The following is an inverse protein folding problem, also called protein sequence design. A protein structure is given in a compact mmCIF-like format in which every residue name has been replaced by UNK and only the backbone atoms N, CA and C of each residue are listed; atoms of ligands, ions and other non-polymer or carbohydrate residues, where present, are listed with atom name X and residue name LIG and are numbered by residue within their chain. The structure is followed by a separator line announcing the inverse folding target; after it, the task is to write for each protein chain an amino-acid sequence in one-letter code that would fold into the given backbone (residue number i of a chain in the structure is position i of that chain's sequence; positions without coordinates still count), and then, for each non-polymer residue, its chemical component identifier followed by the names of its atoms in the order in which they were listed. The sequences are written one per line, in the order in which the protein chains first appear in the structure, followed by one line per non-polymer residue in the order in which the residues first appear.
data_IF_580763418954
#
_entry.id   IF_580763418954
#
_cell.length_a   1.000
_cell.length_b   1.000
_cell.length_c   1.000
_cell.angle_alpha   90.00
_cell.angle_beta   90.00
_cell.angle_gamma   90.00
#
_symmetry.space_group_name_H-M   'P 1'
#
loop_
_entity.id
_entity.type
_entity.pdbx_description
1 polymer ?
#
# COMPACT_ATOMS: atom_id res chain seq x y z
N UNK A 1 27.88 2.20 11.69
CA UNK A 1 26.33 2.64 11.61
C UNK A 1 26.28 3.57 10.53
N UNK A 2 25.39 3.09 9.09
CA UNK A 2 25.22 3.30 8.11
C UNK A 2 23.65 4.02 8.44
N UNK A 3 23.96 5.28 7.30
CA UNK A 3 22.12 5.63 7.10
C UNK A 3 21.77 5.84 5.59
N UNK A 4 20.86 5.04 5.60
CA UNK A 4 20.37 5.10 4.03
C UNK A 4 19.24 6.07 3.46
N UNK A 5 19.61 6.90 2.71
CA UNK A 5 18.75 8.04 2.72
C UNK A 5 18.01 8.30 1.27
N UNK A 6 18.72 7.33 0.29
CA UNK A 6 17.80 7.63 -1.32
C UNK A 6 16.66 6.79 -1.02
N UNK A 7 15.99 5.73 -0.60
CA UNK A 7 15.19 5.26 -0.57
C UNK A 7 13.81 5.90 0.13
N UNK A 8 12.10 5.44 -0.52
CA UNK A 8 11.30 6.50 0.38
C UNK A 8 10.88 6.02 1.26
N UNK A 9 10.93 4.41 1.42
CA UNK A 9 10.69 3.46 2.42
C UNK A 9 10.89 3.48 3.80
N UNK A 10 10.21 3.81 4.77
CA UNK A 10 10.73 4.13 6.29
C UNK A 10 11.16 2.54 6.86
N UNK A 11 12.63 1.91 7.15
CA UNK A 11 12.86 0.94 7.34
C UNK A 11 13.93 1.66 8.87
N UNK A 12 13.00 2.32 9.76
CA UNK A 12 13.75 2.93 10.90
C UNK A 12 14.84 2.27 11.70
N UNK A 13 14.33 0.87 11.87
CA UNK A 13 15.15 0.01 12.96
C UNK A 13 16.41 -0.12 12.80
N UNK A 14 17.31 -0.30 13.40
CA UNK A 14 18.88 -0.74 12.33
C UNK A 14 18.75 -2.33 12.50
N UNK A 15 19.52 -2.13 10.95
CA UNK A 15 19.14 -3.87 10.78
C UNK A 15 21.01 -4.01 10.61
N UNK A 16 21.26 -5.38 11.59
CA UNK A 16 22.89 -6.15 11.12
C UNK A 16 22.96 -6.33 9.93
N UNK A 17 23.53 -6.18 8.82
CA UNK A 17 24.21 -6.28 7.61
C UNK A 17 24.78 -8.17 7.82
N UNK A 18 24.43 -9.39 7.70
CA UNK A 18 25.33 -10.31 7.89
C UNK A 18 26.78 -10.54 7.43
N UNK A 19 27.85 -10.50 8.55
CA UNK A 19 29.35 -10.69 8.17
C UNK A 19 29.90 -9.68 7.82
N UNK A 20 29.25 -8.45 8.50
CA UNK A 20 29.75 -6.80 8.27
C UNK A 20 30.02 -6.47 9.15
N UNK A 21 29.93 -6.51 10.01
CA UNK A 21 29.70 -6.16 11.46
C UNK A 21 28.84 -4.59 11.89
N UNK A 22 28.60 -4.33 10.86
CA UNK A 22 27.43 -2.96 10.88
C UNK A 22 26.20 -2.87 10.75
N UNK A 23 25.55 -2.05 11.34
CA UNK A 23 24.13 -1.46 10.81
C UNK A 23 23.81 -0.96 10.00
N UNK A 24 22.66 -0.92 9.00
CA UNK A 24 22.09 0.40 8.00
C UNK A 24 20.61 0.46 8.89
N UNK A 25 20.29 1.67 8.69
CA UNK A 25 19.10 2.22 8.93
C UNK A 25 18.84 3.07 8.00
N UNK A 26 17.35 2.79 7.33
CA UNK A 26 16.79 3.37 6.55
C UNK A 26 15.48 4.35 6.45
N UNK A 27 15.48 6.07 6.94
CA UNK A 27 15.01 6.71 7.77
C UNK A 27 13.58 7.21 6.69
N UNK A 28 13.82 6.49 5.50
CA UNK A 28 12.57 7.07 4.46
C UNK A 28 12.62 8.47 4.41
N UNK A 29 11.14 8.78 3.47
CA UNK A 29 11.07 10.01 3.48
C UNK A 29 9.70 10.67 4.34
N UNK A 30 9.92 11.73 4.68
CA UNK A 30 8.80 12.86 5.23
C UNK A 30 7.11 12.79 5.04
N UNK A 31 7.19 12.33 3.51
CA UNK A 31 6.31 12.55 2.96
C UNK A 31 6.00 11.31 2.04
N UNK A 32 4.55 11.28 1.58
CA UNK A 32 4.49 9.92 0.00
C UNK A 32 4.52 10.94 -1.04
N UNK A 33 5.62 10.43 -1.75
CA UNK A 33 6.01 11.06 -2.84
C UNK A 33 5.77 10.09 -4.28
N UNK A 34 5.15 9.27 -3.60
CA UNK A 34 4.30 8.40 -4.87
C UNK A 34 3.40 7.27 -4.51
N UNK A 35 2.47 6.90 -4.49
CA UNK A 35 1.48 6.34 -4.11
C UNK A 35 1.68 4.61 -4.93
N UNK A 36 2.67 4.19 -3.88
CA UNK A 36 3.00 3.21 -3.80
C UNK A 36 2.69 2.61 -2.44
N UNK A 37 2.56 0.95 -2.13
CA UNK A 37 2.44 0.34 -0.79
C UNK A 37 3.88 0.50 0.23
N UNK A 38 4.90 1.00 -0.24
CA UNK A 38 6.00 1.02 0.67
C UNK A 38 6.34 2.38 1.34
N UNK A 39 5.25 3.47 0.31
CA UNK A 39 5.16 4.72 1.23
C UNK A 39 4.04 4.63 2.04
N UNK A 40 3.29 3.59 1.94
CA UNK A 40 1.56 3.65 3.11
C UNK A 40 2.65 3.40 4.20
N UNK A 41 3.76 3.15 4.34
CA UNK A 41 4.42 2.50 6.00
C UNK A 41 4.30 3.94 6.65
N UNK A 42 4.00 4.09 8.33
CA UNK A 42 4.14 4.67 8.92
C UNK A 42 5.79 5.84 9.10
N UNK A 43 5.71 7.10 9.00
CA UNK A 43 7.10 7.66 9.24
C UNK A 43 7.18 7.96 10.62
N UNK A 44 8.65 7.83 9.96
CA UNK A 44 9.51 7.99 11.47
C UNK A 44 10.72 8.82 11.27
N UNK A 45 11.15 9.69 12.40
CA UNK A 45 12.25 10.42 12.25
C UNK A 45 13.43 9.24 13.58
N UNK A 46 14.69 9.35 13.05
CA UNK A 46 15.45 8.78 14.15
C UNK A 46 16.27 9.61 14.85
N UNK A 47 15.91 9.58 16.42
CA UNK A 47 16.76 10.23 17.23
C UNK A 47 18.20 9.24 17.90
N UNK A 48 19.40 9.51 17.31
CA UNK A 48 20.52 9.35 17.41
C UNK A 48 21.50 9.75 18.68
N UNK A 49 21.84 8.45 19.60
CA UNK A 49 22.84 9.04 20.38
C UNK A 49 24.30 8.14 20.30
N UNK A 50 24.98 8.92 20.39
CA UNK A 50 26.31 8.42 19.77
C UNK A 50 27.37 8.46 20.92
N UNK A 51 28.20 7.42 21.86
CA UNK A 51 29.09 7.16 22.79
C UNK A 51 30.04 6.76 22.64
N UNK A 52 31.00 7.55 22.26
CA UNK A 52 32.38 6.35 21.83
C UNK A 52 32.47 5.68 20.83
N UNK A 53 31.82 4.22 20.51
CA UNK A 53 31.89 3.55 19.64
C UNK A 53 30.35 2.99 19.94
N UNK A 54 29.78 3.60 20.91
CA UNK A 54 28.32 2.54 20.39
C UNK A 54 27.39 3.66 20.56
N UNK A 55 26.45 3.46 20.01
CA UNK A 55 25.12 3.96 19.99
C UNK A 55 24.03 3.45 20.43
N UNK A 56 22.73 4.50 20.39
CA UNK A 56 21.40 4.33 20.87
C UNK A 56 20.86 4.54 19.98
N UNK A 57 19.79 4.23 19.43
CA UNK A 57 18.28 5.15 18.36
C UNK A 57 16.95 5.30 19.53
N UNK A 58 16.34 5.93 18.98
CA UNK A 58 14.70 6.02 19.28
C UNK A 58 14.37 6.35 18.02
N UNK A 59 13.22 5.90 17.51
CA UNK A 59 12.26 5.80 16.71
C UNK A 59 11.24 6.96 17.10
N UNK A 60 10.89 8.42 16.25
CA UNK A 60 9.90 9.11 16.70
C UNK A 60 9.07 8.98 15.66
N UNK A 61 7.76 8.85 15.47
CA UNK A 61 6.99 9.09 14.51
C UNK A 61 6.40 10.62 14.56
N UNK A 62 6.19 10.48 12.90
CA UNK A 62 6.16 11.78 12.44
C UNK A 62 4.31 11.88 12.51
N UNK A 63 3.88 12.76 13.01
CA UNK A 63 2.54 12.97 13.61
C UNK A 63 1.90 14.21 12.50
N UNK A 64 2.99 14.71 11.54
CA UNK A 64 2.69 15.50 10.74
C UNK A 64 2.41 15.06 9.23
N UNK A 65 2.85 13.49 8.91
CA UNK A 65 2.50 13.21 7.85
C UNK A 65 1.04 13.02 7.64
N UNK A 66 0.36 12.89 6.35
CA UNK A 66 -0.82 12.70 5.75
C UNK A 66 -1.14 11.39 5.34
N UNK A 67 -1.76 10.80 6.76
CA UNK A 67 -2.02 9.33 5.87
C UNK A 67 -1.86 9.31 4.95
N UNK A 68 -1.12 7.73 4.60
CA UNK A 68 -1.67 7.22 3.21
C UNK A 68 -2.32 5.86 3.49
N UNK A 69 -3.11 5.33 3.20
CA UNK A 69 -3.57 3.76 2.88
C UNK A 69 -3.26 3.10 1.41
N UNK A 70 -3.01 2.39 1.27
CA UNK A 70 -2.80 1.56 0.54
C UNK A 70 -3.21 -0.22 0.29
N UNK A 71 -3.61 -0.45 -0.99
CA UNK A 71 -4.60 -1.95 -0.64
C UNK A 71 -3.96 -2.50 -2.72
N UNK A 72 -4.30 -3.95 -2.11
CA UNK A 72 -4.43 -4.73 -3.83
C UNK A 72 -5.33 -6.03 -3.45
N UNK A 73 -6.14 -5.61 -4.49
CA UNK A 73 -7.61 -6.33 -4.42
C UNK A 73 -6.79 -7.25 -5.96
N UNK A 74 -7.13 -8.63 -5.80
CA UNK A 74 -6.96 -9.47 -7.16
C UNK A 74 -8.49 -9.71 -7.59
N UNK A 75 -8.93 -9.26 -8.34
CA UNK A 75 -9.93 -10.16 -9.45
C UNK A 75 -9.98 -11.40 -10.31
N UNK A 76 -10.14 -12.11 -9.54
CA UNK A 76 -10.09 -13.39 -9.98
C UNK A 76 -10.95 -13.34 -11.52
N UNK A 77 -10.24 -14.77 -12.28
CA UNK A 77 -11.33 -14.97 -13.78
C UNK A 77 -12.35 -15.23 -13.66
N UNK A 78 -13.73 -14.15 -13.10
CA UNK A 78 -14.45 -13.55 -13.48
C UNK A 78 -14.59 -14.40 -15.38
N UNK A 79 -14.81 -14.80 -16.04
CA UNK A 79 -15.26 -14.68 -17.24
C UNK A 79 -16.36 -13.82 -17.68
N UNK A 80 -16.36 -12.94 -18.65
CA UNK A 80 -17.08 -12.11 -19.08
C UNK A 80 -17.85 -10.82 -18.22
N UNK A 81 -17.39 -10.11 -17.56
CA UNK A 81 -18.06 -8.91 -17.17
C UNK A 81 -18.12 -8.15 -18.63
N UNK A 82 -19.44 -8.29 -19.19
CA UNK A 82 -19.63 -7.24 -20.24
C UNK A 82 -19.37 -6.06 -19.67
N UNK A 83 -18.42 -5.17 -20.56
CA UNK A 83 -18.17 -3.66 -20.35
C UNK A 83 -19.24 -2.91 -20.32
N UNK A 84 -20.86 -3.48 -21.37
CA UNK A 84 -21.72 -2.89 -20.82
C UNK A 84 -22.99 -2.98 -19.61
N UNK A 85 -22.57 -3.97 -18.55
CA UNK A 85 -23.28 -4.39 -17.33
C UNK A 85 -22.79 -3.39 -16.41
N UNK A 86 -22.95 -2.05 -15.81
CA UNK A 86 -22.60 -1.55 -14.80
C UNK A 86 -23.07 -1.90 -13.65
N UNK A 87 -24.06 -2.83 -13.77
CA UNK A 87 -24.21 -3.67 -12.16
C UNK A 87 -23.31 -4.51 -11.77
N UNK A 88 -22.87 -5.27 -12.66
CA UNK A 88 -21.88 -6.29 -11.91
C UNK A 88 -20.34 -5.53 -11.82
N UNK A 89 -20.27 -4.46 -12.43
CA UNK A 89 -19.28 -3.60 -12.25
C UNK A 89 -19.18 -2.93 -10.85
N UNK A 90 -20.45 -2.33 -10.85
CA UNK A 90 -20.90 -1.47 -9.63
C UNK A 90 -20.67 -2.47 -8.81
N UNK A 91 -21.19 -3.98 -8.28
CA UNK A 91 -21.16 -5.25 -7.24
C UNK A 91 -19.47 -5.39 -7.12
N UNK A 92 -18.55 -5.51 -7.95
CA UNK A 92 -17.39 -5.53 -7.92
C UNK A 92 -16.31 -4.19 -7.21
N UNK A 93 -17.44 -3.41 -7.64
CA UNK A 93 -16.18 -2.14 -7.25
C UNK A 93 -16.86 -1.75 -5.95
N UNK A 94 -17.94 -2.45 -4.91
CA UNK A 94 -18.62 -2.17 -3.51
C UNK A 94 -17.76 -3.02 -3.00
N UNK A 95 -17.07 -4.14 -3.45
CA UNK A 95 -16.03 -5.02 -2.21
C UNK A 95 -14.64 -3.49 -2.30
N UNK A 96 -14.30 -2.98 -3.37
CA UNK A 96 -13.44 -1.76 -3.36
C UNK A 96 -13.88 -0.86 -2.62
N UNK A 97 -15.23 -0.18 -2.79
CA UNK A 97 -15.84 0.90 -2.39
C UNK A 97 -15.77 1.03 -0.59
N UNK A 98 -16.34 -0.30 -0.25
CA UNK A 98 -16.39 -0.42 1.27
C UNK A 98 -14.94 -0.47 2.00
N UNK A 99 -14.27 -0.98 1.07
CA UNK A 99 -12.77 -1.18 1.48
C UNK A 99 -12.53 0.08 1.67
N UNK A 100 -12.41 0.99 0.72
CA UNK A 100 -12.08 2.76 0.73
C UNK A 100 -12.37 2.74 2.06
N UNK A 101 -13.99 2.68 1.94
CA UNK A 101 -15.10 3.82 3.10
C UNK A 101 -14.23 3.03 4.49
N UNK A 102 -14.16 1.89 4.51
CA UNK A 102 -13.12 1.55 5.93
C UNK A 102 -11.90 1.63 6.35
N UNK A 103 -11.10 2.25 5.10
CA UNK A 103 -9.94 3.31 4.94
C UNK A 103 -10.14 4.35 5.51
N UNK A 104 -10.83 4.99 5.00
CA UNK A 104 -10.85 6.58 5.43
C UNK A 104 -11.37 6.78 7.01
N UNK A 105 -12.86 5.62 7.67
CA UNK A 105 -12.74 5.44 8.99
C UNK A 105 -11.87 5.40 9.79
N UNK A 106 -11.29 4.44 9.37
CA UNK A 106 -9.87 4.35 10.57
C UNK A 106 -8.93 5.15 10.54
N UNK A 107 -8.78 5.74 9.28
CA UNK A 107 -8.04 7.41 9.26
C UNK A 107 -8.25 8.34 9.85
N UNK A 108 -9.97 8.37 10.14
CA UNK A 108 -10.21 9.90 11.01
C UNK A 108 -10.49 8.68 12.16
N UNK A 109 -10.42 7.78 12.82
CA UNK A 109 -10.16 7.86 14.04
C UNK A 109 -8.61 7.60 14.67
N UNK A 110 -7.95 7.55 13.71
CA UNK A 110 -6.21 7.51 14.46
C UNK A 110 -6.46 9.13 14.41
N UNK A 111 -6.63 9.77 13.80
CA UNK A 111 -6.47 11.31 13.85
C UNK A 111 -7.39 11.66 15.24
N UNK A 112 -9.01 11.29 15.61
CA UNK A 112 -9.28 12.01 16.63
C UNK A 112 -8.88 11.38 18.17
N UNK A 113 -8.50 10.05 18.04
CA UNK A 113 -7.36 9.07 19.03
C UNK A 113 -6.23 10.31 19.50
N UNK A 114 -5.53 10.32 18.16
CA UNK A 114 -3.90 11.47 18.70
C UNK A 114 -4.39 13.20 18.49
N UNK A 115 -5.93 13.30 19.12
CA UNK A 115 -6.20 15.12 19.19
C UNK A 115 -5.61 15.70 18.13
N UNK A 116 -4.98 15.56 16.43
CA UNK A 116 -5.06 16.03 15.61
C UNK A 116 -5.91 16.56 14.80
N UNK A 117 -5.83 17.81 14.07
CA UNK A 117 -6.94 17.96 12.70
C UNK A 117 -6.61 16.96 12.11
N UNK A 118 -8.39 16.12 11.47
CA UNK A 118 -8.02 14.97 10.90
C UNK A 118 -7.71 16.17 9.22
N UNK A 119 -6.54 15.29 8.93
CA UNK A 119 -6.16 14.99 7.40
C UNK A 119 -6.99 14.30 6.78
N UNK A 120 -7.54 14.78 5.63
CA UNK A 120 -8.61 13.70 4.24
C UNK A 120 -7.29 12.96 3.77
N UNK A 121 -7.08 11.16 3.84
CA UNK A 121 -6.07 10.58 3.46
C UNK A 121 -5.57 10.52 2.36
N UNK A 122 -4.37 9.81 2.03
CA UNK A 122 -4.55 9.09 0.59
C UNK A 122 -4.95 8.14 0.72
N UNK A 123 -5.19 7.82 -0.81
CA UNK A 123 -5.85 6.39 -1.00
C UNK A 123 -5.59 5.89 -2.01
N UNK A 124 -4.77 4.58 -2.27
CA UNK A 124 -4.97 3.74 -3.48
C UNK A 124 -4.96 2.30 -3.41
N UNK A 125 -5.81 1.97 -4.43
CA UNK A 125 -6.19 0.58 -4.79
C UNK A 125 -5.62 0.10 -5.81
N UNK A 126 -4.82 -0.98 -5.67
CA UNK A 126 -4.11 -1.57 -7.19
C UNK A 126 -5.15 -2.72 -6.92
N UNK A 127 -5.80 -2.68 -8.43
CA UNK A 127 -6.51 -3.78 -8.79
C UNK A 127 -5.70 -4.52 -9.88
N UNK A 128 -5.80 -5.81 -9.57
CA UNK A 128 -5.71 -6.98 -10.68
C UNK A 128 -6.61 -6.90 -11.02
N UNK A 129 -6.32 -7.42 -12.86
CA UNK A 129 -7.79 -7.63 -13.30
C UNK A 129 -7.36 -8.41 -14.58
N UNK A 130 -7.98 -9.09 -15.27
CA UNK A 130 -7.94 -10.02 -16.78
C UNK A 130 -8.54 -9.79 -17.66
N UNK A 131 -9.98 -8.98 -17.55
CA UNK A 131 -10.42 -8.24 -18.67
C UNK A 131 -11.08 -6.95 -18.34
N UNK A 132 -11.40 -6.43 -17.49
CA UNK A 132 -11.95 -5.29 -16.79
C UNK A 132 -10.97 -4.07 -16.61
N UNK A 133 -10.79 -3.72 -18.35
CA UNK A 133 -10.16 -2.47 -18.56
C UNK A 133 -10.70 -0.99 -19.05
N UNK A 134 -12.39 -1.31 -18.30
CA UNK A 134 -13.79 0.08 -18.57
C UNK A 134 -13.71 0.23 -17.71
N UNK A 135 -12.93 0.47 -16.34
CA UNK A 135 -13.53 1.02 -15.21
C UNK A 135 -12.76 2.44 -15.03
N UNK A 136 -14.08 3.11 -15.02
CA UNK A 136 -13.41 4.68 -15.60
C UNK A 136 -13.02 5.43 -14.59
N UNK A 137 -11.64 4.98 -13.40
CA UNK A 137 -11.48 5.37 -12.28
C UNK A 137 -11.44 7.20 -12.03
N UNK A 138 -11.91 7.81 -13.05
CA UNK A 138 -12.09 9.20 -12.66
C UNK A 138 -13.51 9.19 -11.85
N UNK A 139 -14.20 8.74 -12.77
CA UNK A 139 -15.36 8.37 -12.50
C UNK A 139 -15.89 7.77 -11.01
N UNK A 140 -15.54 6.90 -10.61
CA UNK A 140 -15.24 5.97 -9.06
C UNK A 140 -14.82 7.27 -8.10
N UNK A 141 -13.63 8.03 -8.60
CA UNK A 141 -13.73 9.31 -7.74
C UNK A 141 -14.43 10.12 -7.48
N UNK A 142 -15.22 10.66 -8.37
CA UNK A 142 -16.17 11.64 -8.24
C UNK A 142 -17.27 11.63 -6.79
N UNK A 143 -17.01 9.77 -6.12
CA UNK A 143 -17.71 9.60 -5.02
C UNK A 143 -16.87 9.79 -3.66
N UNK A 144 -15.58 10.10 -3.94
CA UNK A 144 -15.03 10.22 -2.72
C UNK A 144 -14.51 11.85 -2.62
N UNK A 145 -14.51 12.37 -3.36
CA UNK A 145 -14.41 14.26 -3.71
C UNK A 145 -14.78 14.99 -2.12
N UNK A 146 -13.65 15.38 -1.66
CA UNK A 146 -13.82 16.24 -0.07
C UNK A 146 -13.97 14.76 0.80
N UNK A 147 -13.52 13.47 0.82
CA UNK A 147 -13.13 12.21 1.63
C UNK A 147 -11.77 12.35 1.19
N UNK A 148 -10.90 12.01 0.47
CA UNK A 148 -9.58 11.73 0.50
C UNK A 148 -8.99 12.79 -0.64
N UNK A 149 -7.96 13.05 -0.72
CA UNK A 149 -6.80 14.33 -1.57
C UNK A 149 -6.53 14.06 -2.65
N UNK A 150 -6.87 12.72 -3.50
CA UNK A 150 -6.24 12.05 -4.59
C UNK A 150 -7.55 11.53 -5.49
N UNK A 151 -8.76 12.12 -5.39
CA UNK A 151 -10.21 11.36 -6.01
C UNK A 151 -9.72 10.79 -7.04
N UNK A 152 -9.04 11.64 -8.26
CA UNK A 152 -8.67 10.83 -9.77
C UNK A 152 -7.73 9.60 -9.59
N UNK A 153 -7.23 9.46 -8.31
CA UNK A 153 -5.83 8.47 -8.61
C UNK A 153 -6.52 7.58 -7.41
N UNK A 154 -7.49 7.12 -7.07
CA UNK A 154 -8.01 6.05 -6.52
C UNK A 154 -7.31 4.70 -6.43
N UNK A 155 -8.04 4.60 -7.98
CA UNK A 155 -7.52 3.18 -8.97
C UNK A 155 -6.11 3.25 -9.65
N UNK A 156 -5.66 1.83 -9.19
CA UNK A 156 -4.35 1.77 -10.13
C UNK A 156 -4.96 0.52 -11.01
N UNK A 157 -5.42 0.71 -12.33
CA UNK A 157 -5.52 -1.20 -12.72
C UNK A 157 -4.45 -1.59 -13.60
N UNK A 158 -4.24 -2.70 -13.30
CA UNK A 158 -3.34 -3.41 -13.53
C UNK A 158 -4.00 -5.16 -13.81
N UNK A 159 -3.25 -4.89 -15.30
CA UNK A 159 -3.64 -6.05 -16.29
C UNK A 159 -3.22 -7.81 -15.89
N UNK A 160 -3.68 -8.68 -15.18
CA UNK A 160 -2.72 -9.76 -14.87
C UNK A 160 -2.50 -10.28 -16.11
N UNK A 161 -1.15 -11.48 -15.58
CA UNK A 161 -0.78 -12.05 -16.83
C UNK A 161 -1.31 -13.71 -16.63
N UNK A 162 -2.38 -14.06 -17.14
CA UNK A 162 -3.03 -15.37 -17.25
C UNK A 162 -1.60 -16.29 -16.72
N UNK A 163 -2.00 -16.86 -15.44
CA UNK A 163 -0.76 -17.95 -15.11
C UNK A 163 -1.25 -19.03 -15.89
N UNK A 164 -0.44 -18.87 -17.10
CA UNK A 164 -0.38 -20.86 -17.70
C UNK A 164 0.25 -21.59 -16.87
N UNK A 165 -0.85 -22.18 -16.18
CA UNK A 165 -0.67 -23.29 -15.14
C UNK A 165 0.49 -24.35 -16.17
N UNK A 166 1.39 -25.03 -15.92
CA UNK A 166 2.31 -25.83 -15.98
C UNK A 166 1.72 -26.73 -15.37
N UNK A 167 1.02 -27.92 -15.99
CA UNK A 167 0.22 -29.10 -15.50
C UNK A 167 1.42 -30.15 -14.65
N UNK A 168 2.13 -29.70 -13.49
CA UNK A 168 2.99 -31.05 -13.47
C UNK A 168 2.36 -32.12 -13.21
N UNK A 169 2.26 -32.61 -14.16
CA UNK A 169 1.65 -34.48 -14.05
C UNK A 169 2.39 -34.97 -13.37
N UNK A 170 2.27 -35.56 -12.25
CA UNK A 170 3.38 -36.62 -11.17
C UNK A 170 2.45 -37.93 -11.68
N UNK A 171 2.78 -38.59 -12.22
CA UNK A 171 3.01 -40.16 -12.44
C UNK A 171 3.35 -40.53 -11.23
N UNK A 172 2.79 -41.43 -10.67
CA UNK A 172 2.88 -42.30 -9.24
C UNK A 172 2.95 -43.55 -10.32
N UNK A 173 3.94 -43.28 -10.00
CA UNK A 173 4.49 -44.96 -10.53
C UNK A 173 4.35 -45.94 -9.21
N UNK A 174 3.36 -46.93 -9.70
CA UNK A 174 2.98 -48.28 -9.11
C UNK A 174 3.75 -49.28 -9.51
N UNK A 175 4.48 -50.00 -8.64
CA UNK A 175 4.46 -51.60 -8.38
C UNK A 175 5.68 -51.80 -7.61
N UNK A 176 5.57 -52.92 -6.59
CA UNK A 176 5.41 -54.03 -6.49
C UNK A 176 5.94 -55.27 -7.46
#
# INVERSE_FOLDING_TARGET
MVIWGHEPECLIDPQEVPGLGFHITQPGSSIATSLINTEANPKHALFLEIKGREYRTTKIPLQSVRPFEYAEVVLEDQVDVDPGDEASIHEHLHKVWLYVSNLIEKSREEASSSGSKPKLPLVRIKVHHTGLSTINSKQFGQHYVGKVVNPQDILLLTRSRQRHQTMQVNEEISDG
#
